data_IF_373539232113
#
_entry.id   IF_373539232113
#
_cell.length_a   1.000
_cell.length_b   1.000
_cell.length_c   1.000
_cell.angle_alpha   90.00
_cell.angle_beta   90.00
_cell.angle_gamma   90.00
#
_symmetry.space_group_name_H-M   'P 1'
#
loop_
_entity.id
_entity.type
_entity.pdbx_description
1 polymer ?
#
# COMPACT_ATOMS: atom_id res chain seq x y z
N UNK A 1 41.19 -46.14 -49.65
CA UNK A 1 42.60 -46.53 -48.71
C UNK A 1 42.12 -46.47 -47.54
N UNK A 2 41.70 -46.76 -46.96
CA UNK A 2 41.60 -47.74 -45.80
C UNK A 2 42.36 -47.30 -44.57
N UNK A 3 42.13 -47.46 -43.79
CA UNK A 3 40.92 -48.05 -42.13
C UNK A 3 41.19 -47.55 -41.24
N UNK A 4 39.77 -46.97 -40.90
CA UNK A 4 39.41 -48.14 -39.75
C UNK A 4 40.70 -48.94 -38.49
N UNK A 5 40.13 -48.94 -37.26
CA UNK A 5 39.25 -49.87 -35.94
C UNK A 5 39.41 -48.83 -34.46
N UNK A 6 39.05 -49.48 -33.81
CA UNK A 6 37.69 -50.33 -33.21
C UNK A 6 37.20 -49.93 -31.74
N UNK A 7 35.88 -49.70 -31.27
CA UNK A 7 35.22 -49.63 -29.58
C UNK A 7 35.54 -51.52 -29.69
N UNK A 8 35.74 -52.06 -28.72
CA UNK A 8 34.02 -52.26 -27.83
C UNK A 8 34.03 -52.46 -26.18
N UNK A 9 32.92 -52.19 -25.76
CA UNK A 9 32.24 -52.70 -24.72
C UNK A 9 32.67 -53.65 -23.90
N UNK A 10 31.87 -53.55 -22.43
CA UNK A 10 31.19 -54.61 -21.91
C UNK A 10 31.58 -54.12 -19.69
N UNK A 11 30.16 -54.05 -19.61
CA UNK A 11 28.99 -54.78 -18.98
C UNK A 11 29.23 -55.59 -18.02
N UNK A 12 28.16 -55.44 -16.77
CA UNK A 12 27.45 -56.43 -15.78
C UNK A 12 28.18 -56.48 -14.75
N UNK A 13 27.65 -56.79 -12.98
CA UNK A 13 26.14 -57.01 -13.16
C UNK A 13 25.85 -56.90 -11.63
N UNK A 14 24.49 -56.67 -11.29
CA UNK A 14 23.56 -56.41 -9.77
C UNK A 14 24.56 -57.48 -8.63
N UNK A 15 24.64 -57.59 -7.53
CA UNK A 15 23.73 -58.49 -6.40
C UNK A 15 23.23 -57.97 -5.29
N UNK A 16 21.68 -58.13 -5.26
CA UNK A 16 21.16 -57.82 -3.81
C UNK A 16 21.86 -59.23 -2.81
N UNK A 17 21.88 -58.83 -1.34
CA UNK A 17 22.21 -59.80 -0.32
C UNK A 17 20.61 -59.62 0.96
N UNK A 18 20.10 -60.43 0.85
CA UNK A 18 18.90 -60.85 1.31
C UNK A 18 19.18 -61.52 2.35
N UNK A 19 19.22 -61.49 3.79
CA UNK A 19 18.97 -62.27 4.97
C UNK A 19 18.14 -62.59 5.91
N UNK A 20 17.49 -63.84 5.50
CA UNK A 20 15.95 -64.36 6.61
C UNK A 20 16.95 -64.71 7.83
N UNK A 21 16.40 -64.87 8.89
CA UNK A 21 16.52 -65.52 9.97
C UNK A 21 15.01 -65.47 11.03
N UNK A 22 14.32 -67.00 11.18
CA UNK A 22 13.17 -67.19 11.44
C UNK A 22 13.12 -67.28 13.24
N UNK A 23 11.68 -66.84 13.47
CA UNK A 23 10.94 -67.52 14.83
C UNK A 23 12.02 -68.12 16.05
N UNK A 24 11.41 -67.87 17.05
CA UNK A 24 9.90 -68.45 17.28
C UNK A 24 9.22 -67.89 18.52
N UNK A 25 7.55 -68.13 18.56
CA UNK A 25 6.34 -67.91 18.97
C UNK A 25 6.49 -67.91 20.51
N UNK A 26 5.54 -67.16 21.20
CA UNK A 26 4.53 -67.54 22.27
C UNK A 26 4.08 -66.42 23.29
N UNK A 27 2.97 -65.38 23.07
CA UNK A 27 2.34 -65.16 24.06
C UNK A 27 1.16 -64.30 24.15
N UNK A 28 0.10 -65.21 23.87
CA UNK A 28 -1.54 -64.94 24.02
C UNK A 28 -1.67 -63.30 25.10
N UNK A 29 -2.72 -62.03 23.73
CA UNK A 29 -3.99 -62.28 24.68
C UNK A 29 -3.29 -60.84 25.27
N UNK A 30 -4.44 -59.89 26.09
CA UNK A 30 -6.06 -59.84 25.12
C UNK A 30 -5.96 -57.71 24.92
N UNK A 31 -7.07 -58.01 23.65
CA UNK A 31 -7.59 -56.39 22.91
C UNK A 31 -8.24 -55.68 24.10
N UNK A 32 -8.16 -54.42 23.92
CA UNK A 32 -8.42 -53.02 24.13
C UNK A 32 -9.20 -52.37 23.80
N UNK A 33 -10.31 -52.44 23.57
CA UNK A 33 -11.12 -51.03 22.46
C UNK A 33 -10.82 -49.95 22.52
N UNK A 34 -10.10 -49.18 22.00
CA UNK A 34 -10.36 -47.77 22.05
C UNK A 34 -11.46 -47.09 22.09
N UNK A 35 -12.24 -47.15 22.65
CA UNK A 35 -13.74 -45.90 22.92
C UNK A 35 -13.02 -44.51 22.95
N UNK A 36 -13.07 -43.96 21.55
CA UNK A 36 -13.32 -41.72 21.85
C UNK A 36 -13.97 -41.50 22.88
N UNK A 37 -13.54 -40.73 24.29
CA UNK A 37 -14.11 -40.28 24.57
C UNK A 37 -14.83 -38.79 24.35
N UNK A 38 -15.77 -39.01 23.44
CA UNK A 38 -16.72 -38.01 23.03
C UNK A 38 -17.11 -36.91 24.80
N UNK A 39 -16.13 -35.95 24.92
CA UNK A 39 -16.61 -34.39 26.24
C UNK A 39 -17.73 -34.62 25.97
N UNK A 40 -18.93 -34.99 26.61
CA UNK A 40 -20.15 -34.11 26.55
C UNK A 40 -20.20 -32.78 27.56
N UNK A 41 -19.41 -31.59 26.98
CA UNK A 41 -19.59 -30.50 27.97
C UNK A 41 -21.49 -30.19 27.91
N UNK A 42 -21.92 -30.53 29.08
CA UNK A 42 -23.01 -30.04 29.30
C UNK A 42 -23.22 -28.62 29.05
N UNK A 43 -23.55 -28.03 28.38
CA UNK A 43 -24.52 -26.68 28.21
C UNK A 43 -25.34 -26.24 30.07
N UNK A 44 -24.29 -25.54 30.37
CA UNK A 44 -25.15 -24.89 31.75
C UNK A 44 -26.08 -23.98 31.20
N UNK A 45 -27.55 -24.51 31.19
CA UNK A 45 -28.79 -23.22 30.63
C UNK A 45 -28.08 -22.24 32.23
N UNK A 46 -27.61 -21.45 31.74
CA UNK A 46 -27.59 -20.04 32.80
C UNK A 46 -28.49 -18.94 31.93
N UNK A 47 -29.63 -18.86 32.71
CA UNK A 47 -30.22 -17.89 32.55
C UNK A 47 -29.93 -16.87 31.91
N UNK A 48 -30.69 -16.74 30.52
CA UNK A 48 -30.41 -15.25 29.73
C UNK A 48 -30.73 -14.32 30.60
N UNK A 49 -29.63 -13.22 31.04
CA UNK A 49 -29.80 -12.05 31.38
C UNK A 49 -30.09 -11.02 30.30
N UNK A 50 -31.09 -10.39 30.19
CA UNK A 50 -31.86 -9.52 29.72
C UNK A 50 -29.77 -8.87 28.39
N UNK A 51 -30.12 -9.17 27.60
CA UNK A 51 -28.66 -9.08 26.87
C UNK A 51 -28.88 -7.44 26.55
N UNK A 52 -27.40 -6.60 26.77
CA UNK A 52 -27.07 -5.50 25.94
C UNK A 52 -27.48 -6.28 24.69
N UNK A 53 -28.67 -5.33 23.94
CA UNK A 53 -28.68 -5.58 22.72
C UNK A 53 -27.60 -5.49 21.68
N UNK A 54 -27.12 -6.58 21.39
CA UNK A 54 -26.25 -6.70 20.10
C UNK A 54 -26.64 -6.42 19.04
N UNK A 55 -26.01 -5.54 17.82
CA UNK A 55 -26.04 -5.28 16.76
C UNK A 55 -25.26 -6.06 16.06
N UNK A 56 -25.64 -6.73 15.14
CA UNK A 56 -25.10 -7.33 14.35
C UNK A 56 -25.99 -6.91 12.71
N UNK A 57 -24.56 -7.80 11.75
CA UNK A 57 -25.18 -7.06 10.62
C UNK A 57 -26.33 -7.01 9.61
N UNK A 58 -27.04 -8.79 10.23
CA UNK A 58 -28.61 -8.53 9.79
C UNK A 58 -29.19 -7.72 10.33
N UNK A 59 -29.01 -7.66 11.52
CA UNK A 59 -29.97 -6.66 12.47
C UNK A 59 -29.93 -4.96 12.09
N UNK A 60 -28.98 -4.68 10.64
CA UNK A 60 -29.14 -3.30 9.98
C UNK A 60 -29.17 -3.16 8.53
N UNK A 61 -30.05 -4.69 7.94
CA UNK A 61 -30.61 -4.17 6.79
C UNK A 61 -31.87 -3.48 6.87
N UNK A 62 -31.88 -2.83 5.27
CA UNK A 62 -32.92 -2.11 5.20
C UNK A 62 -33.16 -2.05 3.68
N UNK A 63 -34.71 -1.60 2.96
CA UNK A 63 -35.09 -1.66 1.66
C UNK A 63 -34.28 -0.44 0.90
N UNK A 64 -34.19 -1.44 -0.12
CA UNK A 64 -33.89 -0.40 -1.19
C UNK A 64 -32.82 0.23 -1.76
N UNK A 65 -32.12 0.49 -0.38
CA UNK A 65 -30.56 1.25 -0.45
C UNK A 65 -29.43 0.71 -0.36
N UNK A 66 -28.75 0.58 -1.28
CA UNK A 66 -26.92 0.16 -0.64
C UNK A 66 -26.48 0.90 0.66
N UNK A 67 -25.80 0.35 1.33
CA UNK A 67 -25.51 0.68 2.56
C UNK A 67 -23.92 0.16 2.14
N UNK A 68 -22.60 0.78 2.86
CA UNK A 68 -21.17 0.87 3.11
C UNK A 68 -21.44 1.22 4.03
N UNK A 69 -20.55 0.03 5.39
CA UNK A 69 -20.21 0.38 6.30
C UNK A 69 -19.14 1.36 6.61
N UNK A 70 -18.97 2.50 7.06
CA UNK A 70 -17.65 3.28 7.40
C UNK A 70 -17.66 3.14 9.00
N UNK A 71 -18.33 2.92 9.67
CA UNK A 71 -18.41 3.24 11.27
C UNK A 71 -16.94 2.19 11.55
N UNK A 72 -15.67 2.34 12.37
CA UNK A 72 -14.23 2.44 12.41
C UNK A 72 -14.88 1.65 13.54
N UNK A 73 -15.44 1.22 14.35
CA UNK A 73 -15.72 0.53 15.97
C UNK A 73 -16.29 -0.55 15.51
N UNK A 74 -17.38 -0.35 14.69
CA UNK A 74 -18.45 -1.55 14.17
C UNK A 74 -17.53 -2.45 13.29
N UNK A 75 -16.56 -1.35 12.50
CA UNK A 75 -15.72 -2.45 11.42
C UNK A 75 -14.68 -3.08 11.92
N UNK A 76 -14.34 -3.18 13.49
CA UNK A 76 -13.00 -3.81 14.59
C UNK A 76 -14.17 -4.72 14.71
N UNK A 77 -15.55 -4.62 15.72
CA UNK A 77 -15.64 -5.21 16.52
C UNK A 77 -16.12 -6.69 15.62
N UNK A 78 -16.39 -6.42 14.29
CA UNK A 78 -16.84 -7.52 12.88
C UNK A 78 -15.44 -8.56 12.91
N UNK A 79 -14.26 -7.75 13.42
CA UNK A 79 -12.89 -8.22 13.06
C UNK A 79 -12.58 -9.03 13.99
N UNK A 80 -13.36 -8.73 15.17
CA UNK A 80 -12.56 -9.52 16.71
C UNK A 80 -13.60 -10.13 16.48
N UNK A 81 -14.26 -10.73 16.55
CA UNK A 81 -16.01 -10.84 16.76
C UNK A 81 -16.47 -10.79 17.92
N UNK A 82 -16.73 -9.32 18.15
CA UNK A 82 -16.88 -8.90 19.32
C UNK A 82 -18.50 -8.24 19.09
N UNK A 83 -19.11 -7.80 19.89
CA UNK A 83 -20.53 -7.41 19.71
C UNK A 83 -20.04 -5.80 20.49
N UNK A 84 -20.58 -4.77 19.76
CA UNK A 84 -20.92 -3.64 19.83
C UNK A 84 -22.08 -2.96 20.32
N UNK A 85 -22.21 -2.38 21.13
CA UNK A 85 -23.40 -1.81 22.26
C UNK A 85 -24.38 -1.06 20.95
N UNK A 86 -25.63 -0.94 21.44
CA UNK A 86 -26.58 -0.16 20.72
C UNK A 86 -26.13 1.18 20.66
N UNK A 87 -25.31 1.79 19.55
CA UNK A 87 -25.27 3.31 19.16
C UNK A 87 -25.58 3.63 17.34
N UNK A 88 -25.63 4.78 17.25
CA UNK A 88 -25.80 5.01 15.55
C UNK A 88 -24.29 4.15 15.43
N UNK A 89 -24.40 3.91 14.09
CA UNK A 89 -23.71 3.10 13.09
C UNK A 89 -23.22 4.23 12.00
N UNK A 90 -22.41 4.57 11.71
CA UNK A 90 -21.84 5.42 11.11
C UNK A 90 -22.18 4.42 9.06
N UNK A 91 -22.71 4.84 8.23
CA UNK A 91 -23.32 4.40 6.73
C UNK A 91 -22.67 5.29 5.68
N UNK A 92 -22.36 5.22 4.64
CA UNK A 92 -22.46 5.66 3.50
C UNK A 92 -23.27 5.16 2.70
N UNK A 93 -24.05 6.43 1.81
CA UNK A 93 -25.16 6.10 1.15
C UNK A 93 -24.76 6.90 -0.40
N UNK A 94 -24.77 6.32 -1.35
CA UNK A 94 -24.91 7.00 -2.78
C UNK A 94 -25.79 8.34 -2.64
N UNK A 95 -25.12 9.38 -3.19
CA UNK A 95 -26.08 10.61 -3.80
C UNK A 95 -27.46 10.63 -4.62
N UNK A 96 -27.20 9.30 -4.85
CA UNK A 96 -28.21 8.67 -5.91
C UNK A 96 -29.49 8.73 -5.45
N UNK A 97 -29.39 8.27 -3.73
CA UNK A 97 -30.59 7.82 -3.20
C UNK A 97 -31.00 9.00 -2.19
N UNK A 98 -30.47 10.17 -2.15
CA UNK A 98 -30.89 11.24 -1.86
C UNK A 98 -32.42 11.97 -1.11
N UNK A 99 -33.08 11.03 -2.06
CA UNK A 99 -34.16 11.15 -2.33
C UNK A 99 -35.33 10.59 -1.59
N UNK A 100 -34.54 9.22 -0.94
CA UNK A 100 -35.28 8.21 -0.38
C UNK A 100 -35.18 8.75 1.47
N UNK A 101 -36.04 9.15 1.73
CA UNK A 101 -36.54 9.99 3.35
C UNK A 101 -36.34 9.24 4.12
N UNK A 102 -37.03 7.75 4.02
CA UNK A 102 -37.12 6.87 4.84
C UNK A 102 -35.83 6.25 5.95
N UNK A 103 -34.14 6.12 4.81
CA UNK A 103 -33.51 5.96 5.46
C UNK A 103 -33.01 6.91 6.36
N UNK A 104 -33.52 8.12 5.98
CA UNK A 104 -32.98 9.37 7.12
C UNK A 104 -33.10 9.25 8.11
N UNK A 105 -34.26 8.87 8.02
CA UNK A 105 -35.13 9.05 9.71
C UNK A 105 -35.13 7.26 10.74
N UNK A 106 -34.47 6.28 10.00
CA UNK A 106 -33.98 5.16 10.83
C UNK A 106 -32.91 5.89 12.02
N UNK A 107 -33.56 5.51 12.87
CA UNK A 107 -32.63 6.25 13.99
C UNK A 107 -31.23 4.93 14.38
N UNK A 108 -30.90 4.08 13.75
CA UNK A 108 -30.06 3.26 13.80
C UNK A 108 -28.82 3.57 13.21
N UNK A 109 -29.29 4.69 12.11
CA UNK A 109 -27.59 4.92 11.58
C UNK A 109 -27.07 6.86 11.81
N UNK A 110 -26.12 6.79 11.02
CA UNK A 110 -25.81 8.44 11.16
C UNK A 110 -25.34 8.32 9.53
N UNK A 111 -25.84 8.98 8.99
CA UNK A 111 -25.95 8.97 7.52
C UNK A 111 -24.75 9.74 6.10
N UNK A 112 -23.77 9.38 6.24
CA UNK A 112 -22.71 9.97 4.90
C UNK A 112 -23.31 9.43 4.12
N UNK A 113 -23.49 10.64 3.10
CA UNK A 113 -23.09 10.64 1.33
C UNK A 113 -22.74 11.20 0.59
N UNK A 114 -22.21 9.78 -0.01
CA UNK A 114 -20.57 10.21 -0.59
C UNK A 114 -21.32 10.19 -2.26
N UNK A 115 -20.01 10.46 -3.09
CA UNK A 115 -20.78 10.48 -4.69
C UNK A 115 -19.61 9.77 -5.48
N UNK A 116 -20.36 8.75 -6.18
CA UNK A 116 -19.53 7.83 -6.94
C UNK A 116 -19.82 8.35 -8.65
N UNK A 117 -18.76 9.12 -9.30
CA UNK A 117 -18.09 9.69 -9.98
C UNK A 117 -17.20 8.49 -10.74
N UNK A 118 -17.54 8.19 -12.32
CA UNK A 118 -17.07 7.17 -13.13
C UNK A 118 -15.61 7.79 -13.36
N UNK A 119 -15.36 8.86 -13.72
CA UNK A 119 -13.59 9.48 -14.34
C UNK A 119 -12.97 9.07 -12.77
N UNK A 120 -13.57 9.63 -11.73
CA UNK A 120 -12.56 9.03 -10.44
C UNK A 120 -12.83 7.52 -9.78
N UNK A 121 -11.30 7.60 -8.86
CA UNK A 121 -11.43 5.83 -8.30
C UNK A 121 -11.27 5.89 -6.91
N UNK A 122 -11.86 7.33 -6.38
CA UNK A 122 -12.10 7.25 -4.90
C UNK A 122 -13.92 7.65 -5.01
N UNK A 123 -14.59 7.47 -3.83
CA UNK A 123 -15.78 7.88 -3.04
C UNK A 123 -15.40 8.94 -2.61
N UNK A 124 -16.49 9.72 -2.94
CA UNK A 124 -16.44 11.56 -2.79
C UNK A 124 -17.12 11.97 -1.21
N UNK A 125 -16.77 11.78 -0.02
CA UNK A 125 -17.62 11.20 1.31
C UNK A 125 -18.09 13.09 1.60
N UNK A 126 -19.26 13.45 1.83
CA UNK A 126 -19.72 14.65 2.34
C UNK A 126 -19.87 14.69 3.41
N UNK A 127 -18.27 14.45 4.39
CA UNK A 127 -18.42 15.10 5.77
C UNK A 127 -17.99 16.08 6.08
N UNK A 128 -17.79 16.89 6.99
CA UNK A 128 -17.36 17.92 7.32
C UNK A 128 -16.09 18.03 8.33
N UNK A 129 -14.51 17.98 7.87
CA UNK A 129 -14.05 17.79 6.61
C UNK A 129 -14.28 17.29 6.07
N UNK A 130 -14.42 17.66 4.29
CA UNK A 130 -14.53 16.50 3.51
C UNK A 130 -13.63 15.45 3.44
N UNK A 131 -14.32 14.36 3.17
CA UNK A 131 -13.59 13.16 3.16
C UNK A 131 -13.22 12.29 1.79
N UNK A 132 -12.05 11.55 1.25
CA UNK A 132 -12.02 11.14 0.06
C UNK A 132 -11.49 9.41 0.30
N UNK A 133 -11.90 8.28 -0.21
CA UNK A 133 -11.94 7.47 0.09
C UNK A 133 -11.63 5.93 -1.34
N UNK A 134 -10.83 5.23 -1.26
CA UNK A 134 -10.29 4.25 -2.71
C UNK A 134 -11.60 3.60 -3.26
N UNK A 135 -12.24 3.43 -4.02
CA UNK A 135 -13.03 2.48 -4.59
C UNK A 135 -12.84 0.79 -4.75
N UNK A 136 -11.53 0.89 -5.17
CA UNK A 136 -10.49 -0.46 -4.85
C UNK A 136 -10.63 -0.86 -3.83
N UNK A 137 -11.52 -1.78 -3.38
CA UNK A 137 -11.26 -2.72 -2.32
C UNK A 137 -12.51 -3.51 -2.24
N UNK A 138 -12.08 -5.16 -1.77
CA UNK A 138 -13.04 -5.78 -2.39
C UNK A 138 -14.25 -5.89 -0.71
N UNK A 139 -15.97 -6.22 -0.95
CA UNK A 139 -16.78 -6.21 0.05
C UNK A 139 -17.17 -7.70 -0.03
N UNK A 140 -17.83 -7.74 1.52
CA UNK A 140 -18.70 -8.48 1.62
C UNK A 140 -20.43 -8.06 1.15
N UNK A 141 -20.99 -8.74 1.11
CA UNK A 141 -22.65 -8.16 0.66
C UNK A 141 -23.68 -9.25 1.45
N UNK A 142 -24.26 -8.65 2.53
CA UNK A 142 -25.19 -9.02 3.50
C UNK A 142 -26.59 -8.48 2.87
N UNK A 143 -27.58 -8.90 1.88
CA UNK A 143 -29.00 -8.14 1.62
C UNK A 143 -27.87 -6.96 1.06
N UNK A 144 -28.63 -5.94 1.38
CA UNK A 144 -28.35 -4.57 0.64
C UNK A 144 -26.81 -4.03 1.19
N UNK A 145 -26.56 -4.66 2.31
CA UNK A 145 -25.06 -4.26 3.40
C UNK A 145 -24.01 -4.58 2.03
N UNK A 146 -23.20 -3.38 2.23
CA UNK A 146 -21.37 -3.62 1.98
C UNK A 146 -20.89 -3.14 2.98
N UNK A 147 -19.51 -4.27 3.43
CA UNK A 147 -18.42 -3.70 4.12
C UNK A 147 -17.18 -4.43 3.86
N UNK A 148 -16.01 -3.93 3.87
CA UNK A 148 -14.79 -4.40 3.84
C UNK A 148 -14.11 -6.09 4.20
N UNK A 149 -13.58 -6.80 3.23
CA UNK A 149 -13.20 -8.28 3.05
C UNK A 149 -11.96 -7.76 3.79
N UNK A 150 -10.93 -6.79 3.85
CA UNK A 150 -9.78 -6.63 4.39
C UNK A 150 -10.08 -5.11 5.29
N UNK A 151 -10.81 -5.74 6.43
CA UNK A 151 -10.92 -4.41 7.38
C UNK A 151 -10.11 -3.36 7.42
N UNK A 152 -7.96 -3.97 8.25
CA UNK A 152 -7.41 -3.34 8.41
C UNK A 152 -6.64 -2.15 7.21
N UNK A 153 -7.24 -2.90 6.19
CA UNK A 153 -6.86 -2.06 4.91
C UNK A 153 -7.74 -1.12 5.02
N UNK A 154 -9.03 -0.95 5.16
CA UNK A 154 -10.24 -0.23 4.63
C UNK A 154 -10.18 1.09 6.16
N UNK A 155 -9.65 0.90 7.00
CA UNK A 155 -9.35 1.59 8.51
C UNK A 155 -8.19 2.20 7.92
N UNK A 156 -6.89 1.74 7.30
CA UNK A 156 -5.82 2.56 6.59
C UNK A 156 -6.50 4.18 5.84
N UNK A 157 -7.41 3.37 5.13
CA UNK A 157 -8.51 4.78 3.63
C UNK A 157 -9.13 5.36 4.50
N UNK A 158 -9.47 5.12 5.85
CA UNK A 158 -10.33 5.67 6.73
C UNK A 158 -9.85 6.72 7.52
N UNK A 159 -8.81 6.21 8.01
CA UNK A 159 -7.48 7.12 8.92
C UNK A 159 -6.94 8.29 7.97
N UNK A 160 -6.84 7.91 6.58
CA UNK A 160 -5.86 8.92 5.37
C UNK A 160 -6.86 10.10 4.23
N UNK A 161 -8.07 9.78 5.06
CA UNK A 161 -9.03 10.15 3.92
C UNK A 161 -9.64 11.85 3.96
N UNK A 162 -8.88 12.57 5.29
CA UNK A 162 -8.93 13.62 5.06
C UNK A 162 -8.84 14.86 4.05
N UNK A 163 -9.33 15.08 2.89
CA UNK A 163 -9.25 16.06 1.77
C UNK A 163 -8.49 17.21 1.99
N UNK A 164 -7.77 17.55 1.46
CA UNK A 164 -7.10 18.80 0.97
C UNK A 164 -6.70 19.24 -0.30
N UNK A 165 -6.83 20.30 -0.53
CA UNK A 165 -6.91 20.94 -1.76
C UNK A 165 -5.32 21.19 -2.28
N UNK A 166 -5.12 20.95 -3.60
CA UNK A 166 -4.16 21.54 -4.13
C UNK A 166 -4.20 23.26 -4.47
N UNK A 167 -2.72 24.48 -4.71
CA UNK A 167 -3.12 25.29 -4.71
C UNK A 167 -3.71 25.67 -6.27
N UNK A 168 -3.46 25.56 -7.34
CA UNK A 168 -3.71 25.12 -8.92
C UNK A 168 -3.11 26.83 -9.37
N UNK A 169 -1.74 26.96 -9.05
CA UNK A 169 -1.13 28.07 -9.30
C UNK A 169 -0.87 28.27 -10.40
N UNK A 170 -1.17 28.90 -11.76
CA UNK A 170 -0.55 29.37 -12.86
C UNK A 170 1.02 29.33 -12.82
N UNK A 171 1.63 28.56 -13.70
CA UNK A 171 2.86 28.31 -13.62
C UNK A 171 3.82 29.12 -15.09
N UNK A 172 4.12 29.85 -14.97
CA UNK A 172 5.34 30.12 -16.05
C UNK A 172 5.91 29.43 -16.96
N UNK A 173 5.69 28.97 -18.22
CA UNK A 173 7.11 27.99 -18.51
C UNK A 173 7.07 28.81 -19.62
N UNK A 174 8.43 29.44 -19.93
CA UNK A 174 8.85 29.32 -21.23
C UNK A 174 9.63 28.50 -21.73
N UNK A 175 9.54 27.88 -22.53
CA UNK A 175 10.54 27.31 -23.85
C UNK A 175 11.22 25.78 -23.48
N UNK A 176 9.88 25.45 -22.10
CA UNK A 176 10.53 23.82 -21.71
C UNK A 176 10.07 23.01 -22.35
N UNK A 177 10.40 22.28 -22.65
CA UNK A 177 9.91 20.72 -23.14
C UNK A 177 9.35 20.26 -22.07
N UNK A 178 8.37 19.62 -22.64
CA UNK A 178 7.01 18.67 -22.26
C UNK A 178 7.79 17.20 -22.34
N UNK A 179 8.01 16.60 -21.05
CA UNK A 179 8.64 15.21 -21.20
C UNK A 179 7.96 14.31 -20.61
N UNK A 180 6.70 14.75 -19.77
CA UNK A 180 5.75 14.09 -18.45
C UNK A 180 4.49 14.72 -18.91
N UNK A 181 3.41 13.33 -19.69
CA UNK A 181 2.04 14.22 -19.84
C UNK A 181 1.40 13.52 -18.36
N UNK A 182 0.80 14.85 -17.91
CA UNK A 182 0.43 14.70 -16.46
C UNK A 182 -0.86 13.76 -16.49
N UNK A 183 -1.91 13.58 -17.82
CA UNK A 183 -2.79 12.45 -17.13
C UNK A 183 -2.29 10.74 -16.99
N UNK A 184 -1.40 11.13 -18.26
CA UNK A 184 -0.72 9.73 -18.12
C UNK A 184 -0.24 8.93 -17.03
N UNK A 185 0.86 10.12 -16.83
CA UNK A 185 1.93 10.28 -15.67
C UNK A 185 0.67 9.68 -14.34
N UNK A 186 -0.35 11.16 -13.97
CA UNK A 186 -1.29 10.40 -12.87
C UNK A 186 -2.27 9.01 -13.23
N UNK A 187 -2.20 8.37 -14.41
CA UNK A 187 -2.73 7.09 -14.36
C UNK A 187 -1.82 6.32 -14.24
N UNK A 188 -0.40 6.06 -14.51
CA UNK A 188 0.15 5.29 -14.28
C UNK A 188 0.93 5.38 -12.67
N UNK A 189 0.48 6.49 -12.26
CA UNK A 189 1.29 6.55 -10.89
C UNK A 189 0.18 5.57 -9.87
N UNK A 190 -0.89 6.12 -10.42
CA UNK A 190 -2.10 5.15 -9.73
C UNK A 190 -2.11 3.47 -9.84
N UNK A 191 -1.50 3.56 -10.61
CA UNK A 191 -1.25 1.81 -11.28
C UNK A 191 -0.70 1.56 -9.91
N UNK A 192 0.93 1.89 -10.13
CA UNK A 192 1.73 1.57 -9.06
C UNK A 192 0.65 1.60 -7.23
N UNK A 193 0.16 3.22 -7.12
CA UNK A 193 -0.42 2.57 -5.95
C UNK A 193 -1.03 1.97 -5.49
N UNK A 194 -1.98 1.30 -6.51
CA UNK A 194 -2.75 0.09 -6.68
C UNK A 194 -2.14 -1.09 -6.19
N UNK A 195 -0.80 -1.41 -6.54
CA UNK A 195 -0.03 -2.21 -6.87
C UNK A 195 0.37 -2.47 -5.62
N UNK A 196 1.04 -1.31 -4.63
CA UNK A 196 1.77 -1.30 -3.62
C UNK A 196 0.69 -1.70 -2.65
N UNK A 197 -0.98 -1.15 -2.64
CA UNK A 197 -1.78 -1.52 -2.06
C UNK A 197 -2.15 -3.15 -1.70
N UNK A 198 -2.16 -3.78 -2.99
CA UNK A 198 -1.84 -5.29 -2.52
C UNK A 198 -0.86 -5.66 -1.73
N UNK A 199 0.16 -5.09 -1.42
CA UNK A 199 0.88 -5.50 -0.66
C UNK A 199 0.79 -5.17 0.57
N UNK A 200 -0.07 -4.32 0.78
CA UNK A 200 -0.62 -3.21 2.72
C UNK A 200 0.54 -1.97 2.39
N UNK A 201 0.69 -1.87 1.54
CA UNK A 201 1.66 -0.57 1.45
C UNK A 201 1.17 0.51 0.96
N UNK A 202 0.79 1.28 2.02
CA UNK A 202 0.59 2.87 1.88
C UNK A 202 1.88 3.84 1.33
N UNK A 203 1.45 4.22 -0.17
CA UNK A 203 2.53 5.12 -0.72
C UNK A 203 1.76 6.70 -1.20
N UNK A 204 2.05 7.50 -0.55
CA UNK A 204 2.01 8.69 -0.62
C UNK A 204 3.34 9.25 -1.61
N UNK A 205 2.61 10.33 -1.73
CA UNK A 205 3.59 11.51 -2.95
C UNK A 205 4.42 12.15 -2.23
N UNK A 206 5.30 11.68 -2.79
CA UNK A 206 6.81 12.88 -2.47
C UNK A 206 7.76 13.54 -3.59
N UNK A 207 8.85 13.94 -2.85
CA UNK A 207 9.68 15.10 -3.53
C UNK A 207 8.83 16.04 -5.28
N UNK A 208 9.41 16.02 -6.43
CA UNK A 208 9.15 16.74 -7.43
C UNK A 208 7.44 16.20 -7.67
N UNK A 209 6.84 15.19 -7.49
CA UNK A 209 5.39 15.24 -7.66
C UNK A 209 4.57 15.77 -6.81
N UNK A 210 4.82 15.60 -5.00
CA UNK A 210 4.31 16.03 -4.16
C UNK A 210 4.47 17.78 -4.73
N UNK A 211 5.51 18.06 -4.76
CA UNK A 211 5.40 19.56 -5.66
C UNK A 211 4.46 20.10 -6.65
N UNK A 212 4.58 19.77 -7.60
CA UNK A 212 3.46 19.46 -8.66
C UNK A 212 2.15 19.07 -8.44
N UNK A 213 1.60 18.24 -7.94
CA UNK A 213 0.70 18.25 -7.13
C UNK A 213 0.25 19.76 -6.30
N UNK A 214 0.78 19.58 -5.48
CA UNK A 214 0.51 20.83 -4.67
C UNK A 214 0.45 21.94 -5.03
N UNK A 215 1.53 22.21 -6.22
CA UNK A 215 1.70 24.01 -6.41
C UNK A 215 0.62 23.84 -7.85
N UNK A 216 0.55 22.91 -8.61
CA UNK A 216 -0.23 22.94 -9.57
C UNK A 216 -0.97 22.04 -10.39
N UNK A 217 -1.88 21.42 -9.43
CA UNK A 217 -2.59 20.44 -9.26
C UNK A 217 -2.48 18.99 -10.50
N UNK A 218 -1.07 18.68 -11.16
CA UNK A 218 -0.79 18.62 -11.92
C UNK A 218 0.90 17.87 -11.27
N UNK A 219 1.27 16.79 -12.46
CA UNK A 219 2.83 16.29 -12.82
C UNK A 219 3.36 17.52 -13.12
N UNK A 220 4.35 18.01 -13.13
CA UNK A 220 5.16 19.00 -13.44
C UNK A 220 6.22 18.52 -14.55
N UNK A 221 5.17 19.38 -15.82
CA UNK A 221 5.66 18.56 -17.16
C UNK A 221 6.98 18.38 -17.90
N UNK A 222 7.96 18.89 -16.99
CA UNK A 222 9.29 18.93 -17.75
C UNK A 222 10.50 18.19 -16.74
N UNK A 223 9.88 17.59 -15.63
CA UNK A 223 10.34 16.47 -14.73
C UNK A 223 10.51 14.91 -15.58
N UNK A 224 11.66 14.38 -15.47
CA UNK A 224 11.91 13.08 -16.31
C UNK A 224 11.46 11.85 -15.40
N UNK A 225 10.98 11.68 -14.14
CA UNK A 225 10.65 10.68 -13.32
C UNK A 225 8.72 11.20 -12.10
N UNK A 226 8.30 10.04 -11.36
CA UNK A 226 7.91 11.12 -10.45
C UNK A 226 8.08 9.82 -9.46
N UNK A 227 7.85 10.56 -7.95
CA UNK A 227 7.90 10.33 -6.55
C UNK A 227 7.21 9.87 -5.73
N UNK A 228 6.96 8.61 -5.26
CA UNK A 228 6.79 8.33 -3.94
C UNK A 228 6.84 7.95 -2.96
N UNK A 229 6.75 7.33 -2.00
CA UNK A 229 7.42 7.04 -0.55
C UNK A 229 6.39 6.08 -0.17
N UNK A 230 6.83 4.87 0.46
CA UNK A 230 6.34 4.29 1.96
C UNK A 230 6.94 4.38 2.82
N UNK A 231 6.18 4.39 3.85
CA UNK A 231 7.43 3.70 4.99
C UNK A 231 7.30 2.88 5.05
N UNK A 232 9.15 2.89 6.08
CA UNK A 232 9.74 1.79 5.97
C UNK A 232 9.18 0.12 6.90
N UNK A 233 8.51 1.06 7.39
CA UNK A 233 7.38 0.05 8.70
C UNK A 233 6.56 -0.66 8.23
N UNK A 234 5.92 -0.14 7.12
CA UNK A 234 5.00 -0.97 6.39
C UNK A 234 5.70 -1.32 5.55
N UNK A 235 7.11 -2.06 5.03
CA UNK A 235 7.30 -3.15 3.65
C UNK A 235 6.22 -3.86 3.96
N UNK A 236 6.52 -4.61 2.51
CA UNK A 236 6.28 -5.71 2.48
C UNK A 236 7.67 -6.20 1.63
N UNK A 237 8.10 -7.10 2.21
CA UNK A 237 9.45 -7.19 1.27
C UNK A 237 9.18 -8.22 -0.05
N UNK A 238 8.03 -9.10 -0.26
CA UNK A 238 7.86 -9.89 -1.37
C UNK A 238 7.34 -8.96 -2.69
N UNK A 239 7.48 -7.53 -2.45
CA UNK A 239 7.52 -6.54 -3.29
C UNK A 239 8.49 -6.46 -4.31
N UNK A 240 9.58 -6.96 -3.68
CA UNK A 240 10.65 -7.27 -5.08
C UNK A 240 10.98 -8.01 -5.41
N UNK A 241 10.61 -9.67 -4.90
CA UNK A 241 10.03 -10.32 -5.58
C UNK A 241 8.98 -10.32 -6.67
N UNK A 242 8.30 -9.77 -6.74
CA UNK A 242 6.96 -8.87 -7.77
C UNK A 242 7.66 -8.05 -8.57
N UNK A 243 8.59 -7.43 -7.96
CA UNK A 243 9.14 -6.13 -9.52
C UNK A 243 10.08 -7.37 -10.27
N UNK A 244 10.79 -8.66 -9.10
CA UNK A 244 11.73 -8.96 -10.46
C UNK A 244 11.17 -10.48 -11.13
N UNK A 245 10.04 -10.19 -10.98
CA UNK A 245 9.19 -11.40 -11.64
C UNK A 245 8.74 -10.74 -13.09
N UNK A 246 8.28 -12.16 -14.09
CA UNK A 246 8.28 -12.39 -15.29
C UNK A 246 6.97 -11.86 -15.50
N UNK A 247 6.12 -12.00 -14.29
CA UNK A 247 4.51 -12.28 -14.27
C UNK A 247 4.28 -10.16 -13.97
N UNK A 248 5.18 -9.95 -13.56
CA UNK A 248 4.99 -8.71 -13.17
C UNK A 248 4.05 -7.12 -13.88
N UNK A 249 3.33 -6.54 -13.40
CA UNK A 249 3.06 -5.43 -14.44
C UNK A 249 3.76 -3.97 -14.17
N UNK A 250 4.91 -4.28 -13.39
CA UNK A 250 5.84 -3.46 -13.63
C UNK A 250 7.24 -3.88 -13.64
N UNK A 251 8.39 -3.03 -14.08
CA UNK A 251 9.93 -3.71 -14.27
C UNK A 251 10.49 -3.09 -13.23
N UNK A 252 11.35 -3.71 -12.27
CA UNK A 252 12.42 -3.12 -11.78
C UNK A 252 13.49 -2.35 -12.76
N UNK A 253 13.58 -1.35 -12.65
CA UNK A 253 14.61 -0.62 -13.67
C UNK A 253 15.86 -0.43 -12.70
N UNK A 254 15.48 0.10 -10.92
CA UNK A 254 16.54 0.14 -10.63
C UNK A 254 16.40 -0.18 -9.06
N UNK A 255 17.10 -0.50 -8.19
CA UNK A 255 17.46 -0.84 -6.70
C UNK A 255 18.60 -0.14 -5.95
N UNK A 256 18.34 0.76 -5.11
CA UNK A 256 19.15 1.12 -4.07
C UNK A 256 19.42 0.75 -2.65
N UNK A 257 20.31 0.69 -1.40
CA UNK A 257 20.30 0.72 -0.60
C UNK A 257 19.88 -1.15 -0.26
N UNK A 258 19.63 -0.93 1.08
CA UNK A 258 18.96 -2.46 1.99
C UNK A 258 17.78 -1.95 2.50
N UNK A 259 16.93 -2.51 2.80
CA UNK A 259 15.81 -2.54 4.10
C UNK A 259 15.97 -1.49 4.99
N UNK A 260 17.07 -1.78 5.86
CA UNK A 260 17.62 -1.25 6.96
C UNK A 260 18.34 0.24 6.59
N UNK A 261 18.31 0.71 5.40
CA UNK A 261 19.77 1.49 5.05
C UNK A 261 19.18 2.09 3.79
N UNK A 262 18.78 3.14 3.58
CA UNK A 262 18.80 3.66 2.25
C UNK A 262 18.16 3.53 1.27
N UNK A 263 17.25 2.65 1.41
CA UNK A 263 16.05 1.57 0.34
C UNK A 263 15.84 2.95 -0.95
N UNK A 264 15.95 2.29 -1.72
CA UNK A 264 14.89 3.14 -3.11
C UNK A 264 14.81 2.05 -4.00
N UNK A 265 13.55 2.34 -4.88
CA UNK A 265 13.01 1.29 -5.77
C UNK A 265 12.90 2.37 -7.14
N UNK A 266 13.91 2.18 -8.33
CA UNK A 266 13.04 2.71 -9.68
C UNK A 266 12.15 1.56 -10.52
N UNK A 267 10.59 1.88 -10.50
CA UNK A 267 10.70 0.98 -11.12
C UNK A 267 9.51 1.96 -12.65
N UNK A 268 9.06 1.12 -13.62
CA UNK A 268 7.95 1.64 -14.70
C UNK A 268 7.29 0.57 -15.02
N UNK A 269 6.10 1.37 -15.58
CA UNK A 269 5.22 0.27 -16.05
C UNK A 269 5.24 -0.54 -16.95
N UNK A 270 4.97 -1.93 -17.20
CA UNK A 270 4.92 -2.72 -18.75
C UNK A 270 3.54 -2.62 -19.82
N UNK A 271 2.53 -2.17 -18.67
CA UNK A 271 0.93 -2.16 -19.87
C UNK A 271 0.85 -0.22 -19.85
N UNK A 272 0.98 0.09 -19.47
CA UNK A 272 1.02 1.47 -19.56
C UNK A 272 1.72 2.55 -19.84
N UNK A 273 1.86 4.19 -19.30
CA UNK A 273 2.60 4.78 -19.91
C UNK A 273 4.14 4.67 -18.98
N UNK A 274 5.22 4.13 -19.85
CA UNK A 274 6.58 4.07 -19.27
C UNK A 274 7.28 5.06 -18.78
N UNK A 275 6.72 5.78 -17.39
CA UNK A 275 7.57 6.68 -16.65
C UNK A 275 8.13 5.95 -15.96
N UNK A 276 9.38 6.39 -15.48
CA UNK A 276 10.19 6.29 -14.15
C UNK A 276 9.58 6.37 -12.84
N UNK A 277 9.24 5.85 -12.25
CA UNK A 277 9.02 6.36 -10.74
C UNK A 277 9.43 5.84 -9.59
N UNK A 278 10.19 6.56 -8.61
CA UNK A 278 11.31 6.39 -7.85
C UNK A 278 10.09 6.17 -6.67
N UNK A 279 9.96 4.71 -5.66
CA UNK A 279 9.77 4.43 -4.61
C UNK A 279 10.58 4.40 -3.71
N UNK A 280 10.81 5.58 -3.00
CA UNK A 280 11.51 5.85 -1.64
C UNK A 280 10.77 5.03 -0.59
N UNK A 281 11.90 4.73 0.23
CA UNK A 281 11.62 3.72 1.74
C UNK A 281 11.61 5.13 2.86
N UNK A 282 11.00 5.87 3.51
CA UNK A 282 10.30 6.73 4.65
C UNK A 282 10.86 6.04 6.43
N UNK A 283 12.29 6.41 6.46
CA UNK A 283 12.62 6.03 7.83
C UNK A 283 12.52 7.22 8.77
N UNK A 284 12.37 6.34 10.25
CA UNK A 284 11.93 7.07 11.23
C UNK A 284 13.19 6.61 12.19
N UNK A 285 13.96 7.65 12.47
CA UNK A 285 14.71 8.25 13.59
C UNK A 285 13.84 9.25 14.61
N UNK A 286 13.91 8.43 15.97
CA UNK A 286 13.61 8.72 17.29
C UNK A 286 14.60 9.60 17.98
N UNK A 287 14.78 10.59 18.50
CA UNK A 287 15.94 11.04 19.52
C UNK A 287 15.27 11.16 20.71
N UNK A 288 16.49 10.73 21.86
CA UNK A 288 16.29 10.81 23.20
C UNK A 288 15.65 12.04 23.92
N UNK A 289 15.33 12.87 23.47
CA UNK A 289 14.84 14.69 23.78
C UNK A 289 13.29 14.52 22.93
N UNK A 290 13.25 13.34 22.61
CA UNK A 290 11.73 13.17 22.26
C UNK A 290 11.22 13.77 20.23
N UNK A 291 12.56 14.07 19.82
CA UNK A 291 12.29 14.41 18.47
C UNK A 291 12.46 13.33 17.50
N UNK A 292 11.04 13.23 16.83
CA UNK A 292 10.93 12.51 15.60
C UNK A 292 11.69 13.16 14.39
N UNK A 293 12.28 12.58 13.65
CA UNK A 293 13.17 13.19 12.03
C UNK A 293 12.71 11.61 11.36
N UNK A 294 11.90 12.17 10.11
CA UNK A 294 11.70 11.17 8.72
C UNK A 294 12.82 11.26 7.74
N UNK A 295 13.12 10.17 7.06
CA UNK A 295 14.23 10.48 5.83
C UNK A 295 14.09 9.23 5.49
N UNK A 296 14.06 9.88 3.91
CA UNK A 296 14.25 9.15 2.98
C UNK A 296 16.06 9.18 2.10
N UNK A 297 16.61 8.08 1.50
CA UNK A 297 17.91 7.83 1.12
C UNK A 297 17.84 8.04 -0.12
N UNK A 298 19.23 8.16 -0.40
CA UNK A 298 19.94 8.86 -1.97
C UNK A 298 21.05 7.97 -2.15
N UNK A 299 21.30 7.65 -2.99
CA UNK A 299 22.68 7.27 -4.09
C UNK A 299 23.43 7.92 -4.73
N UNK A 300 24.45 7.84 -5.52
CA UNK A 300 25.09 8.40 -6.76
C UNK A 300 25.61 7.05 -7.08
N UNK A 301 26.03 6.81 -8.82
CA UNK A 301 26.90 5.63 -8.70
C UNK A 301 28.17 5.37 -8.38
N UNK A 302 28.95 6.39 -7.46
CA UNK A 302 29.87 5.67 -6.89
C UNK A 302 29.63 5.19 -4.99
N UNK A 303 28.43 5.08 -5.24
CA UNK A 303 28.36 4.37 -3.81
C UNK A 303 28.37 5.71 -2.63
N UNK A 304 27.78 7.25 -3.40
CA UNK A 304 27.68 7.69 -2.46
C UNK A 304 26.52 8.04 -1.56
N UNK A 305 26.25 8.14 -0.27
CA UNK A 305 24.65 8.19 -0.08
C UNK A 305 24.35 9.26 0.58
N UNK A 306 22.96 10.10 0.65
CA UNK A 306 22.76 11.34 0.76
C UNK A 306 21.09 10.94 1.88
N UNK A 307 20.97 11.89 2.50
CA UNK A 307 19.95 11.72 3.52
C UNK A 307 18.95 13.19 3.44
N UNK A 308 17.47 12.85 2.83
CA UNK A 308 16.46 14.05 2.78
C UNK A 308 15.95 13.88 4.00
N UNK A 309 15.95 14.83 4.78
CA UNK A 309 15.41 14.91 6.32
C UNK A 309 14.01 15.69 6.63
N UNK A 310 13.42 15.16 7.14
CA UNK A 310 12.12 16.23 6.88
C UNK A 310 11.95 16.01 8.53
N UNK A 311 10.80 16.80 9.18
CA UNK A 311 9.99 16.75 10.28
C UNK A 311 9.25 15.19 10.69
N UNK A 312 8.53 15.52 11.43
CA UNK A 312 7.89 14.25 11.52
C UNK A 312 6.42 14.25 10.50
N UNK A 313 6.52 13.37 9.51
CA UNK A 313 6.00 13.06 8.80
C UNK A 313 4.64 12.57 8.54
N UNK A 314 3.41 13.51 7.86
CA UNK A 314 2.27 13.26 8.61
C UNK A 314 1.28 12.86 7.41
N UNK A 315 1.45 11.65 6.68
CA UNK A 315 0.92 11.53 5.06
C UNK A 315 -0.62 10.66 5.32
N UNK A 316 -1.40 11.62 6.22
CA UNK A 316 -2.55 11.38 6.67
C UNK A 316 -3.80 12.02 6.02
N UNK A 317 -3.84 12.74 5.11
CA UNK A 317 -4.49 12.96 4.13
C UNK A 317 -4.61 12.77 3.08
N UNK A 318 -5.72 13.20 2.44
CA UNK A 318 -5.60 12.65 0.47
C UNK A 318 -5.83 13.86 -0.47
N UNK A 319 -5.41 13.61 -1.41
CA UNK A 319 -5.18 14.87 -2.32
C UNK A 319 -6.15 14.01 -3.72
N UNK A 320 -6.57 14.50 -4.51
CA UNK A 320 -7.25 14.82 -6.19
C UNK A 320 -5.81 14.76 -6.89
N UNK A 321 -5.33 14.32 -7.69
CA UNK A 321 -4.43 14.12 -9.39
C UNK A 321 -5.08 14.16 -10.16
N UNK A 322 -5.64 14.53 -11.02
CA UNK A 322 -6.52 14.62 -12.28
C UNK A 322 -7.02 13.29 -12.18
N UNK A 323 -8.08 13.36 -11.05
CA UNK A 323 -9.15 12.48 -10.62
C UNK A 323 -8.97 11.32 -10.18
N UNK A 324 -7.26 11.03 -9.62
CA UNK A 324 -6.79 9.83 -9.02
C UNK A 324 -6.75 10.17 -7.55
N UNK A 325 -7.19 9.50 -6.44
CA UNK A 325 -6.62 9.12 -5.11
C UNK A 325 -5.18 9.41 -5.08
N UNK A 326 -4.49 10.56 -4.05
CA UNK A 326 -3.02 10.22 -3.24
C UNK A 326 -3.20 10.73 -2.03
N UNK A 327 -2.40 9.67 -1.34
CA UNK A 327 -2.26 10.30 0.10
C UNK A 327 -0.79 11.00 0.05
N UNK A 328 -1.18 12.10 0.85
CA UNK A 328 -0.18 13.17 1.20
C UNK A 328 -0.08 13.70 2.47
N UNK A 329 0.99 14.47 2.83
CA UNK A 329 1.28 15.37 4.04
C UNK A 329 -0.12 16.06 4.23
N UNK A 330 -0.65 16.79 5.69
CA UNK A 330 -2.03 17.01 5.60
C UNK A 330 -1.03 18.76 5.77
N UNK A 331 0.42 18.93 5.86
CA UNK A 331 0.85 19.90 5.56
C UNK A 331 2.31 20.25 4.27
N UNK A 332 1.60 20.11 3.40
CA UNK A 332 2.38 20.26 2.26
C UNK A 332 3.11 21.43 2.00
N UNK A 333 2.61 22.72 2.68
CA UNK A 333 3.40 23.96 2.38
C UNK A 333 4.80 24.01 3.77
N UNK A 334 4.82 22.84 4.73
CA UNK A 334 5.41 23.14 5.42
C UNK A 334 6.72 22.32 4.74
N UNK A 335 6.32 21.08 4.06
CA UNK A 335 7.41 19.87 3.32
C UNK A 335 8.10 20.67 2.31
N UNK A 336 7.08 20.80 1.61
CA UNK A 336 7.76 21.83 0.20
C UNK A 336 8.52 22.78 0.40
N UNK A 337 8.14 23.85 1.32
CA UNK A 337 8.99 24.68 1.71
C UNK A 337 10.53 24.49 2.35
N UNK A 338 10.97 23.36 2.80
CA UNK A 338 11.60 22.85 3.34
C UNK A 338 12.07 22.41 2.70
N UNK A 339 12.08 21.39 1.78
CA UNK A 339 12.66 20.54 0.74
C UNK A 339 13.15 21.88 -0.61
N UNK A 340 12.48 22.28 -0.85
CA UNK A 340 12.57 23.55 -2.50
C UNK A 340 13.09 24.90 -1.59
N UNK A 341 12.82 25.28 -0.54
CA UNK A 341 13.41 26.80 -0.04
C UNK A 341 11.69 27.85 0.00
N UNK A 342 11.83 28.91 0.28
CA UNK A 342 10.85 30.05 0.06
C UNK A 342 10.31 30.19 -1.26
N UNK A 343 11.07 29.67 -2.14
CA UNK A 343 10.66 30.07 -3.86
C UNK A 343 10.13 29.24 -4.49
N UNK A 344 9.80 27.66 -3.82
CA UNK A 344 9.46 26.58 -4.14
C UNK A 344 8.07 27.05 -5.37
N UNK A 345 6.82 28.05 -4.81
CA UNK A 345 6.02 28.58 -6.27
C UNK A 345 6.53 28.73 -7.15
N UNK A 346 7.90 28.82 -7.80
CA UNK A 346 8.70 29.36 -8.81
C UNK A 346 8.53 28.09 -9.90
N UNK A 347 8.94 28.02 -11.21
CA UNK A 347 9.11 27.09 -11.79
C UNK A 347 10.96 27.31 -11.96
N UNK A 348 10.98 25.79 -11.83
CA UNK A 348 12.49 25.86 -11.39
C UNK A 348 12.96 24.19 -12.90
N UNK A 349 14.06 24.81 -13.75
CA UNK A 349 14.18 24.01 -14.70
C UNK A 349 14.47 22.74 -14.08
N UNK A 350 13.84 21.56 -14.69
CA UNK A 350 14.80 20.15 -14.48
C UNK A 350 16.57 19.84 -14.94
N UNK A 351 16.64 20.60 -15.99
CA UNK A 351 18.10 20.76 -16.58
C UNK A 351 19.09 21.77 -15.52
N UNK A 352 18.45 22.17 -14.58
CA UNK A 352 19.54 23.35 -13.89
C UNK A 352 19.13 22.35 -12.06
N UNK A 353 18.03 21.44 -12.22
CA UNK A 353 18.50 20.79 -10.83
C UNK A 353 19.11 19.58 -10.70
N UNK A 354 20.03 19.51 -9.31
CA UNK A 354 20.60 18.60 -8.89
C UNK A 354 20.35 17.65 -7.94
N UNK A 355 19.82 17.05 -8.36
CA UNK A 355 19.02 15.81 -7.18
C UNK A 355 19.38 16.19 -5.16
N UNK A 356 20.80 15.70 -5.46
CA UNK A 356 21.38 15.92 -4.20
C UNK A 356 22.10 17.25 -3.18
N UNK A 357 21.78 18.17 -4.59
CA UNK A 357 22.20 19.31 -3.96
C UNK A 357 21.72 20.41 -3.85
N UNK A 358 20.35 20.19 -4.99
CA UNK A 358 19.42 21.70 -5.27
C UNK A 358 18.35 21.46 -3.77
N UNK A 359 17.67 20.46 -3.30
CA UNK A 359 16.98 20.08 -1.91
C UNK A 359 17.75 20.94 -1.11
N UNK A 360 17.02 21.86 -0.06
CA UNK A 360 17.35 21.91 1.22
C UNK A 360 17.06 21.37 2.74
N UNK A 361 16.86 19.95 2.14
CA UNK A 361 16.67 19.16 2.99
C UNK A 361 17.85 18.39 2.85
N UNK A 362 18.45 18.39 2.05
CA UNK A 362 20.15 16.84 1.65
C UNK A 362 20.86 17.08 2.55
N UNK A 363 21.77 16.39 2.48
CA UNK A 363 22.86 16.32 3.34
C UNK A 363 23.80 14.89 2.89
N UNK A 364 24.84 14.99 2.46
CA UNK A 364 25.67 13.50 2.55
C UNK A 364 26.06 12.81 3.86
N UNK A 365 25.71 11.29 3.40
CA UNK A 365 25.46 10.16 5.05
C UNK A 365 26.09 9.02 4.56
N UNK A 366 27.30 9.55 4.18
CA UNK A 366 28.47 8.72 4.07
C UNK A 366 28.67 8.08 2.90
N UNK A 367 29.36 6.78 2.24
CA UNK A 367 29.25 6.04 1.34
C UNK A 367 29.77 4.46 1.44
N UNK A 368 28.85 4.00 0.67
CA UNK A 368 29.13 2.35 0.56
C UNK A 368 30.51 2.11 0.15
N UNK A 369 30.79 0.85 0.78
CA UNK A 369 31.93 0.31 0.20
C UNK A 369 31.91 -0.42 -0.93
N UNK A 370 32.91 -0.68 -1.74
CA UNK A 370 32.99 -1.54 -2.81
C UNK A 370 32.05 -2.93 -3.07
N UNK A 371 32.38 -3.24 -1.64
CA UNK A 371 32.03 -5.00 -1.77
C UNK A 371 30.13 -4.52 -1.22
N UNK A 372 29.78 -3.95 -0.65
CA UNK A 372 28.88 -3.40 -0.38
C UNK A 372 27.55 -2.84 -1.83
N UNK A 373 28.46 -2.16 -2.62
CA UNK A 373 27.80 -2.07 -3.89
C UNK A 373 26.68 -3.32 -4.60
N UNK A 374 28.27 -3.86 -5.02
CA UNK A 374 27.40 -5.53 -5.20
C UNK A 374 25.91 -5.84 -4.24
N UNK A 375 25.50 -5.58 -3.22
CA UNK A 375 24.32 -6.25 -2.85
C UNK A 375 23.75 -5.13 -3.13
N UNK A 376 23.88 -3.64 -2.86
CA UNK A 376 22.55 -2.60 -2.92
C UNK A 376 22.59 -1.68 -4.28
N UNK A 377 23.48 -2.43 -4.64
CA UNK A 377 22.75 -1.44 -6.35
C UNK A 377 22.81 -2.76 -7.59
N UNK A 378 21.25 -2.59 -7.99
CA UNK A 378 20.67 -3.34 -8.96
C UNK A 378 20.60 -2.56 -10.24
N UNK A 379 20.80 -2.43 -11.33
CA UNK A 379 20.56 -1.51 -12.15
C UNK A 379 19.56 -3.28 -13.26
N UNK A 380 18.54 -2.76 -14.15
CA UNK A 380 18.36 -3.36 -14.98
C UNK A 380 18.92 -3.20 -16.65
N UNK A 381 19.92 -3.63 -17.34
CA UNK A 381 20.26 -3.79 -18.52
C UNK A 381 19.25 -3.43 -19.63
#
# INVERSE_FOLDING_TARGET
>A
MYTRLENPQRRSRMRRIILLFSMPCCFIIPILFYQTSILKTTFSTSTLNESEKCVTIESLQTKDVRILILDEDFLRSIQNGTCEKFRKIEIGIDLKYLKNREILKDPRFEVIFFANETKKDYFDLRTEPRRIIPKRFESHQIGNIYYPKNIPQFLGFLKRSKYIDCLNLYIPRKGQKVFLNAARSAQSLAQLRDKLLDFDMFSFLNGGTLLGWYRECSIIPHTYDMDVSVFIEDINPKILDYFQSAESEFTLARKFGRINDSLELTVYSNTGYAVNTDVFFMYTDDYKNGTIINWVGGMNGNGGKYKFTYPKYDPWCAGDLLGHIFWVTCSPNQQITLEYGKLWYKDHPTTKYQWNESGKNVKPNGNWTKEDMKSVFFWKH
#
